data_IF_623820903095
#
_entry.id   IF_623820903095
#
_cell.length_a   1.000
_cell.length_b   1.000
_cell.length_c   1.000
_cell.angle_alpha   90.00
_cell.angle_beta   90.00
_cell.angle_gamma   90.00
#
_symmetry.space_group_name_H-M   'P 1'
#
loop_
_entity.id
_entity.type
_entity.pdbx_description
1 polymer ?
#
# COMPACT_ATOMS: atom_id res chain seq x y z
N UNK A 1 -0.19 2.19 27.90
CA UNK A 1 -0.03 0.86 27.32
C UNK A 1 0.23 1.03 26.09
N UNK A 2 2.08 0.78 26.12
CA UNK A 2 2.40 1.14 24.85
C UNK A 2 2.49 0.04 23.70
N UNK A 3 2.11 0.46 22.45
CA UNK A 3 1.73 0.14 21.02
C UNK A 3 0.28 -0.67 20.71
N UNK A 4 0.11 -1.04 19.26
CA UNK A 4 -0.76 -1.68 18.94
C UNK A 4 0.51 -2.59 18.45
N UNK A 5 0.38 -4.02 18.56
CA UNK A 5 1.55 -4.86 17.93
C UNK A 5 1.04 -5.09 16.37
N UNK A 6 2.01 -5.15 15.31
CA UNK A 6 2.07 -5.01 14.02
C UNK A 6 2.62 -6.31 13.47
N UNK A 7 1.87 -6.84 13.14
CA UNK A 7 1.73 -8.09 12.23
C UNK A 7 2.06 -8.59 10.67
N UNK A 8 3.11 -8.91 10.74
CA UNK A 8 3.07 -8.97 9.21
C UNK A 8 2.36 -10.06 8.26
N UNK A 9 1.21 -9.48 7.77
CA UNK A 9 0.73 -10.81 6.86
C UNK A 9 1.55 -10.72 5.25
N UNK A 10 1.43 -11.56 4.57
CA UNK A 10 1.95 -12.20 3.28
C UNK A 10 1.02 -12.11 2.09
N UNK A 11 1.28 -11.04 0.86
CA UNK A 11 0.05 -11.11 0.05
C UNK A 11 1.01 -12.39 -1.10
N UNK A 12 -0.54 -12.63 -1.63
CA UNK A 12 -0.23 -14.04 -2.85
C UNK A 12 0.35 -13.85 -4.22
N UNK A 13 0.61 -12.50 -4.59
CA UNK A 13 1.94 -12.09 -5.42
C UNK A 13 3.09 -11.99 -5.09
N UNK A 14 3.50 -11.64 -3.72
CA UNK A 14 4.83 -12.09 -3.23
C UNK A 14 5.38 -13.67 -2.70
N UNK A 15 4.62 -14.67 -2.30
CA UNK A 15 4.35 -16.23 -2.78
C UNK A 15 4.73 -16.50 -3.60
N UNK A 16 4.09 -16.13 -4.79
CA UNK A 16 4.33 -16.68 -6.14
C UNK A 16 5.52 -16.11 -6.93
N UNK A 17 5.60 -14.66 -6.23
CA UNK A 17 7.21 -14.59 -6.49
C UNK A 17 8.65 -15.14 -5.77
N UNK A 18 8.04 -15.39 -4.69
CA UNK A 18 8.96 -16.29 -3.79
C UNK A 18 9.37 -17.67 -3.80
N UNK A 19 7.69 -18.49 -4.90
CA UNK A 19 7.82 -19.69 -5.42
C UNK A 19 9.15 -19.52 -7.08
N UNK A 20 8.44 -18.68 -7.84
CA UNK A 20 8.80 -18.74 -9.14
C UNK A 20 10.37 -18.24 -9.21
N UNK A 21 10.64 -17.20 -8.74
CA UNK A 21 11.56 -17.19 -8.72
C UNK A 21 12.88 -18.14 -8.38
N UNK A 22 13.07 -18.92 -6.76
CA UNK A 22 13.75 -19.94 -7.20
C UNK A 22 13.57 -21.08 -8.04
N UNK A 23 12.16 -21.31 -8.60
CA UNK A 23 12.41 -22.55 -9.73
C UNK A 23 12.55 -22.26 -10.79
N UNK A 24 12.80 -21.15 -11.02
CA UNK A 24 13.63 -20.21 -12.21
C UNK A 24 15.13 -20.29 -12.54
N UNK A 25 15.32 -19.98 -11.25
CA UNK A 25 16.78 -20.02 -10.90
C UNK A 25 17.22 -21.42 -10.95
N UNK A 26 16.52 -22.24 -10.10
CA UNK A 26 17.08 -23.69 -10.28
C UNK A 26 16.76 -24.34 -11.87
N UNK A 27 16.28 -23.81 -12.79
CA UNK A 27 16.14 -24.72 -14.09
C UNK A 27 17.17 -23.52 -14.36
N UNK A 28 17.64 -22.62 -14.11
CA UNK A 28 18.94 -21.97 -14.93
C UNK A 28 20.26 -22.02 -14.71
N UNK A 29 20.54 -23.22 -14.01
CA UNK A 29 21.51 -22.78 -12.48
C UNK A 29 22.51 -24.63 -13.50
N UNK A 30 23.13 -23.84 -14.28
CA UNK A 30 24.40 -25.50 -14.69
C UNK A 30 24.63 -26.85 -13.55
N UNK A 31 24.80 -25.73 -12.25
CA UNK A 31 25.36 -26.68 -10.98
C UNK A 31 24.63 -27.42 -10.75
N UNK A 32 23.03 -27.69 -11.12
CA UNK A 32 22.20 -28.30 -10.63
C UNK A 32 22.00 -29.47 -11.94
N UNK A 33 21.64 -30.99 -11.86
CA UNK A 33 21.34 -32.15 -12.63
C UNK A 33 20.60 -31.33 -13.54
N UNK A 34 20.91 -32.64 -15.17
CA UNK A 34 20.72 -31.91 -16.23
C UNK A 34 18.80 -32.22 -16.45
N UNK A 35 18.52 -33.80 -15.69
CA UNK A 35 17.71 -33.80 -16.08
C UNK A 35 16.12 -33.12 -15.05
N UNK A 36 16.71 -32.69 -14.06
CA UNK A 36 16.35 -31.76 -12.71
C UNK A 36 15.97 -30.42 -13.66
N UNK A 37 16.45 -30.11 -14.74
CA UNK A 37 16.72 -29.15 -14.93
C UNK A 37 15.62 -29.10 -16.61
N UNK A 38 15.84 -30.17 -17.58
CA UNK A 38 14.88 -30.60 -18.53
C UNK A 38 13.33 -31.23 -17.95
N UNK A 39 13.33 -30.98 -16.96
CA UNK A 39 11.82 -32.15 -16.40
C UNK A 39 10.84 -30.89 -15.68
N UNK A 40 11.94 -30.43 -14.86
CA UNK A 40 11.36 -28.65 -14.42
C UNK A 40 10.98 -27.71 -15.22
N UNK A 41 9.83 -28.19 -16.20
CA UNK A 41 9.62 -27.09 -17.35
C UNK A 41 8.87 -25.93 -17.25
N UNK A 42 8.82 -25.05 -18.14
CA UNK A 42 8.22 -23.78 -17.74
C UNK A 42 6.95 -23.55 -17.41
N UNK A 43 6.04 -25.12 -18.22
CA UNK A 43 4.82 -24.91 -17.97
C UNK A 43 4.41 -26.01 -16.84
N UNK A 44 5.38 -26.59 -16.14
CA UNK A 44 5.55 -27.05 -14.71
C UNK A 44 5.27 -26.11 -13.67
N UNK A 45 6.23 -25.26 -14.15
CA UNK A 45 6.28 -23.96 -12.94
C UNK A 45 5.19 -23.15 -13.10
N UNK A 46 4.81 -23.05 -14.04
CA UNK A 46 3.32 -21.82 -14.04
C UNK A 46 2.36 -23.08 -13.14
N UNK A 47 2.17 -23.94 -13.54
CA UNK A 47 1.12 -24.67 -12.87
C UNK A 47 0.97 -24.97 -11.59
N UNK A 48 2.35 -25.41 -10.35
CA UNK A 48 2.41 -24.87 -9.87
C UNK A 48 2.61 -23.57 -9.00
N UNK A 49 2.32 -22.55 -9.65
CA UNK A 49 2.14 -21.48 -9.32
C UNK A 49 0.50 -21.02 -9.09
N UNK A 50 -0.27 -21.58 -10.01
CA UNK A 50 -1.84 -21.64 -10.44
C UNK A 50 -1.79 -22.40 -9.14
N UNK A 51 -1.73 -23.73 -9.04
CA UNK A 51 -2.39 -24.69 -7.95
C UNK A 51 -2.24 -24.07 -6.62
N UNK A 52 -1.34 -23.41 -6.40
CA UNK A 52 -0.87 -22.29 -4.94
C UNK A 52 -1.68 -21.64 -4.51
N UNK A 53 -2.27 -20.66 -5.95
CA UNK A 53 -3.11 -19.46 -6.04
C UNK A 53 -3.75 -19.90 -6.00
N UNK A 54 -4.98 -21.38 -5.99
CA UNK A 54 -6.24 -22.03 -6.01
C UNK A 54 -6.21 -22.42 -4.48
N UNK A 55 -5.01 -22.50 -4.12
CA UNK A 55 -5.29 -23.27 -2.86
C UNK A 55 -5.38 -22.02 -1.82
N UNK A 56 -4.48 -21.07 -1.65
CA UNK A 56 -4.35 -19.75 -0.72
C UNK A 56 -5.88 -19.52 -1.13
N UNK A 57 -6.89 -19.00 -2.16
CA UNK A 57 -7.48 -18.39 -2.52
C UNK A 57 -9.19 -19.06 -1.62
N UNK A 58 -8.87 -21.07 -1.88
CA UNK A 58 -10.07 -21.82 -1.52
C UNK A 58 -9.98 -21.54 -0.33
N UNK A 59 -8.94 -21.46 0.51
CA UNK A 59 -8.70 -21.34 1.99
C UNK A 59 -8.83 -20.61 2.66
N UNK A 60 -9.29 -19.11 1.92
CA UNK A 60 -9.05 -18.07 2.55
C UNK A 60 -10.12 -17.96 4.03
N UNK A 61 -9.56 -17.42 4.58
CA UNK A 61 -10.16 -17.15 5.88
C UNK A 61 -10.98 -18.37 6.97
N UNK A 62 -10.06 -19.60 6.69
CA UNK A 62 -10.19 -20.87 6.82
C UNK A 62 -9.44 -21.49 8.20
N UNK A 63 -8.63 -22.34 7.92
CA UNK A 63 -7.75 -23.03 9.00
C UNK A 63 -6.30 -23.42 8.12
N UNK A 64 -5.33 -22.94 9.43
CA UNK A 64 -3.87 -23.02 8.34
C UNK A 64 -3.67 -24.39 7.87
N UNK A 65 -3.49 -25.64 8.90
CA UNK A 65 -3.64 -27.40 8.31
C UNK A 65 -4.82 -27.11 7.34
N UNK A 66 -5.87 -26.85 6.94
CA UNK A 66 -6.62 -27.06 5.73
C UNK A 66 -5.95 -26.49 4.50
N UNK A 67 -4.94 -24.92 4.61
CA UNK A 67 -4.42 -24.69 3.58
C UNK A 67 -3.08 -25.55 3.53
N UNK A 68 -2.54 -25.90 4.42
CA UNK A 68 -0.96 -26.52 4.34
C UNK A 68 -1.31 -28.19 3.97
N UNK A 69 -2.00 -28.56 3.72
CA UNK A 69 -2.50 -29.87 3.43
C UNK A 69 -2.39 -29.93 2.09
N UNK A 70 -3.56 -29.44 1.22
CA UNK A 70 -3.48 -29.51 -0.34
C UNK A 70 -2.05 -28.46 -0.85
N UNK A 71 -0.92 -27.60 0.13
CA UNK A 71 -0.20 -27.36 -0.29
C UNK A 71 1.40 -28.40 -0.73
N UNK A 72 1.08 -29.26 0.31
CA UNK A 72 1.93 -30.28 0.59
C UNK A 72 2.00 -31.17 -0.97
N UNK A 73 0.51 -31.32 -1.82
CA UNK A 73 0.03 -32.06 -2.58
C UNK A 73 0.23 -31.41 -3.99
N UNK A 74 0.73 -30.45 -3.92
CA UNK A 74 0.88 -29.69 -5.19
C UNK A 74 1.91 -30.21 -6.14
N UNK A 75 3.14 -30.50 -5.59
CA UNK A 75 3.72 -31.80 -6.45
C UNK A 75 3.63 -32.59 -7.35
N UNK A 76 2.43 -33.51 -6.57
CA UNK A 76 2.19 -34.91 -6.64
C UNK A 76 1.07 -34.09 -7.83
N UNK A 77 0.45 -33.51 -7.94
CA UNK A 77 -0.76 -33.00 -8.82
C UNK A 77 -0.13 -32.66 -10.04
N UNK A 78 0.98 -31.81 -10.09
CA UNK A 78 1.77 -31.41 -10.70
C UNK A 78 2.56 -32.18 -11.92
N UNK A 79 2.82 -33.61 -11.47
CA UNK A 79 3.79 -34.51 -11.89
C UNK A 79 2.46 -35.87 -12.17
N UNK A 80 1.30 -35.48 -12.72
CA UNK A 80 0.44 -36.16 -12.76
C UNK A 80 0.02 -37.21 -11.85
N UNK A 81 0.22 -36.82 -10.43
CA UNK A 81 -0.27 -37.84 -9.28
C UNK A 81 -1.67 -37.36 -8.43
N UNK A 82 -2.76 -37.86 -9.46
CA UNK A 82 -3.65 -36.39 -8.63
C UNK A 82 -4.15 -37.43 -7.69
N UNK A 83 -4.22 -39.24 -7.02
CA UNK A 83 -5.13 -39.37 -6.22
C UNK A 83 -5.48 -38.78 -4.77
N UNK A 84 -4.37 -37.90 -4.74
CA UNK A 84 -4.51 -36.48 -3.10
C UNK A 84 -5.05 -35.42 -3.60
N UNK A 85 -5.64 -35.01 -4.69
CA UNK A 85 -6.05 -34.10 -5.36
C UNK A 85 -7.44 -33.28 -4.61
N UNK A 86 -7.76 -32.03 -4.51
CA UNK A 86 -9.08 -31.43 -4.12
C UNK A 86 -9.62 -31.08 -5.41
N UNK A 87 -10.87 -31.19 -4.92
CA UNK A 87 -11.79 -30.87 -6.50
C UNK A 87 -11.67 -29.59 -6.73
N UNK A 88 -11.74 -28.45 -6.12
CA UNK A 88 -11.34 -27.09 -6.31
C UNK A 88 -9.77 -26.75 -7.10
N UNK A 89 -9.30 -28.09 -7.58
CA UNK A 89 -8.16 -27.50 -8.44
C UNK A 89 -7.83 -28.69 -9.18
N UNK A 90 -8.10 -29.68 -8.93
CA UNK A 90 -8.54 -30.66 -10.05
C UNK A 90 -9.91 -31.52 -10.49
N UNK A 91 -9.73 -31.60 -11.46
CA UNK A 91 -10.67 -32.21 -11.68
C UNK A 91 -10.26 -33.85 -12.80
N UNK A 92 -9.04 -34.37 -12.46
CA UNK A 92 -8.40 -35.68 -12.76
C UNK A 92 -8.62 -36.36 -11.64
N UNK A 93 -8.96 -37.77 -11.82
CA UNK A 93 -9.48 -39.18 -10.76
C UNK A 93 -7.96 -39.68 -10.90
N UNK A 94 -7.63 -40.03 -12.16
CA UNK A 94 -6.61 -41.04 -12.49
C UNK A 94 -5.22 -40.78 -12.65
N UNK A 95 -4.48 -41.18 -11.89
CA UNK A 95 -2.45 -41.23 -11.81
C UNK A 95 -1.98 -41.73 -12.81
N UNK A 96 -0.90 -40.26 -13.86
CA UNK A 96 -0.32 -40.53 -14.89
C UNK A 96 0.89 -40.90 -14.38
N UNK A 97 1.62 -41.61 -13.56
CA UNK A 97 2.46 -41.93 -12.86
C UNK A 97 4.11 -41.77 -13.45
N UNK A 98 4.22 -41.53 -14.81
CA UNK A 98 5.63 -41.75 -15.72
C UNK A 98 6.41 -40.54 -15.18
N UNK A 99 5.69 -39.21 -15.26
CA UNK A 99 6.10 -38.01 -14.52
C UNK A 99 6.74 -37.72 -13.12
N UNK A 100 5.79 -38.77 -12.93
CA UNK A 100 5.83 -38.32 -10.96
C UNK A 100 7.32 -39.57 -10.88
N UNK A 101 7.44 -40.80 -11.40
CA UNK A 101 8.47 -41.52 -11.05
C UNK A 101 10.00 -40.91 -11.55
N UNK A 102 9.83 -40.29 -13.14
CA UNK A 102 10.82 -39.27 -13.49
C UNK A 102 11.28 -38.07 -12.63
N UNK A 103 10.13 -37.55 -11.81
CA UNK A 103 10.60 -36.35 -10.95
C UNK A 103 10.61 -37.18 -9.45
N UNK A 104 10.51 -38.30 -9.49
CA UNK A 104 10.88 -38.79 -8.11
C UNK A 104 12.90 -38.89 -8.04
N UNK A 105 12.54 -40.22 -9.21
CA UNK A 105 13.95 -40.58 -9.60
C UNK A 105 15.36 -39.68 -9.53
N UNK A 106 14.98 -38.68 -10.19
CA UNK A 106 15.64 -37.70 -10.36
C UNK A 106 16.24 -36.55 -9.54
N UNK A 107 15.36 -36.63 -8.07
CA UNK A 107 15.59 -35.89 -6.95
C UNK A 107 14.90 -34.48 -7.53
N UNK A 108 14.08 -34.18 -8.52
CA UNK A 108 12.94 -32.86 -8.60
C UNK A 108 12.13 -32.66 -7.60
N UNK A 109 11.26 -33.70 -7.03
CA UNK A 109 10.13 -33.89 -6.37
C UNK A 109 10.81 -32.89 -5.05
N UNK A 110 11.66 -33.51 -4.29
CA UNK A 110 12.14 -32.76 -3.27
C UNK A 110 12.72 -31.13 -3.30
N UNK A 111 13.55 -30.78 -4.52
CA UNK A 111 13.96 -29.72 -4.85
C UNK A 111 12.60 -28.63 -4.87
N UNK A 112 11.60 -29.17 -5.49
CA UNK A 112 10.19 -28.51 -5.35
C UNK A 112 9.48 -28.13 -4.17
N UNK A 113 9.47 -29.40 -3.03
CA UNK A 113 8.68 -29.29 -1.80
C UNK A 113 9.76 -28.07 -0.97
N UNK A 114 11.00 -28.47 -1.70
CA UNK A 114 12.27 -27.72 -0.45
C UNK A 114 11.63 -25.49 -1.18
N UNK A 115 11.00 -25.70 -1.84
CA UNK A 115 10.85 -23.92 -2.05
C UNK A 115 9.30 -24.01 -1.92
N UNK A 116 8.45 -25.04 -1.82
CA UNK A 116 7.14 -25.21 -1.05
C UNK A 116 7.00 -25.00 0.81
N UNK A 117 8.66 -25.30 1.01
CA UNK A 117 8.37 -25.73 2.31
C UNK A 117 8.49 -23.85 3.48
N UNK A 118 9.02 -23.09 2.26
CA UNK A 118 9.27 -21.60 2.34
C UNK A 118 7.65 -20.62 2.82
N UNK A 119 6.96 -21.25 2.07
CA UNK A 119 5.83 -21.05 1.83
C UNK A 119 4.27 -22.13 3.03
N UNK A 120 4.71 -23.05 3.34
CA UNK A 120 3.85 -23.53 4.13
C UNK A 120 4.44 -23.43 5.29
N UNK A 121 5.48 -23.26 5.65
CA UNK A 121 6.01 -22.71 7.11
C UNK A 121 5.14 -21.51 7.33
N UNK A 122 4.95 -20.50 6.17
CA UNK A 122 3.88 -19.09 5.94
C UNK A 122 2.13 -19.21 6.00
N UNK A 123 1.86 -20.81 5.70
CA UNK A 123 0.85 -20.38 5.82
C UNK A 123 -0.73 -19.81 7.07
N UNK A 124 0.08 -19.04 7.70
CA UNK A 124 -0.51 -18.52 8.91
C UNK A 124 -0.97 -17.14 8.54
N UNK A 125 0.19 -16.40 7.33
CA UNK A 125 0.15 -15.05 7.28
C UNK A 125 -0.53 -15.40 5.56
N UNK A 126 -0.93 -15.96 5.12
CA UNK A 126 -1.50 -16.08 3.75
C UNK A 126 -3.23 -16.53 3.84
N UNK A 127 -3.54 -17.18 5.07
CA UNK A 127 -5.39 -17.01 5.04
C UNK A 127 -5.95 -15.77 4.82
N UNK A 128 -5.40 -14.52 5.50
CA UNK A 128 -5.87 -13.35 4.89
C UNK A 128 -6.20 -13.20 3.17
N UNK A 129 -5.81 -14.25 1.75
CA UNK A 129 -5.85 -14.35 0.74
C UNK A 129 -5.25 -12.53 0.11
N UNK A 130 -4.36 -11.69 1.06
CA UNK A 130 -4.23 -10.65 0.77
C UNK A 130 -3.54 -10.43 -0.74
N UNK A 131 -3.47 -9.32 -1.46
CA UNK A 131 -3.03 -8.52 -2.84
C UNK A 131 -2.07 -8.30 -2.59
N UNK A 132 -1.37 -7.38 -3.53
CA UNK A 132 -0.15 -6.70 -3.20
C UNK A 132 -1.03 -5.09 -3.28
N UNK A 133 -1.92 -4.57 -3.85
CA UNK A 133 -3.15 -4.10 -3.75
C UNK A 133 -2.88 -3.14 -2.27
N UNK A 134 -3.23 -3.84 -1.23
CA UNK A 134 -3.41 -3.38 -0.09
C UNK A 134 -1.75 -2.76 0.45
N UNK A 135 -0.57 -3.03 0.05
CA UNK A 135 0.38 -2.69 0.15
C UNK A 135 0.95 -1.36 -0.58
N UNK A 136 0.70 -1.49 -1.67
CA UNK A 136 0.35 -0.59 -2.71
C UNK A 136 0.20 0.95 -2.68
N UNK A 137 -1.63 0.89 -2.05
CA UNK A 137 -2.38 1.61 -1.25
C UNK A 137 -1.56 2.31 -0.06
N UNK A 138 -1.14 1.49 0.68
CA UNK A 138 -0.28 2.20 2.20
C UNK A 138 1.06 2.72 1.52
N UNK A 139 1.61 2.27 0.34
CA UNK A 139 2.98 3.37 -0.18
C UNK A 139 2.58 4.25 -1.12
N UNK A 140 1.19 4.17 -1.77
CA UNK A 140 0.85 5.13 -1.91
C UNK A 140 0.78 6.38 -0.87
N UNK A 141 -0.16 6.31 0.18
CA UNK A 141 -0.01 6.85 1.16
C UNK A 141 1.34 7.45 1.68
N UNK A 142 2.10 6.70 2.00
CA UNK A 142 3.75 7.14 2.45
C UNK A 142 4.22 7.44 1.33
N UNK A 143 4.06 7.66 0.19
CA UNK A 143 4.97 8.61 -0.70
C UNK A 143 3.93 9.80 -0.99
N UNK A 144 2.58 9.97 -0.52
CA UNK A 144 2.37 11.40 -0.38
C UNK A 144 2.96 12.12 1.22
N UNK A 145 2.94 11.50 2.31
CA UNK A 145 3.83 11.68 3.15
C UNK A 145 5.18 12.20 3.34
N UNK A 146 6.12 11.37 2.42
CA UNK A 146 7.67 11.64 1.72
C UNK A 146 7.33 12.89 1.10
N UNK A 147 6.33 13.45 0.01
CA UNK A 147 6.72 14.20 -1.06
C UNK A 147 7.14 13.69 -2.24
N UNK A 148 7.13 12.59 -2.16
CA UNK A 148 8.05 11.49 -3.49
C UNK A 148 9.87 11.00 -2.91
N UNK A 149 9.90 11.63 -4.34
CA UNK A 149 12.07 11.65 -3.84
C UNK A 149 12.30 13.40 -4.00
N UNK A 150 11.42 14.48 -3.82
CA UNK A 150 10.82 15.56 -4.32
C UNK A 150 11.89 16.67 -3.21
N UNK A 151 11.85 16.48 -1.63
CA UNK A 151 12.14 17.33 -1.35
C UNK A 151 13.32 16.58 0.03
N UNK A 152 14.65 16.82 0.30
CA UNK A 152 15.21 16.12 1.48
C UNK A 152 14.72 16.75 3.07
N UNK A 153 13.74 15.78 3.73
CA UNK A 153 12.95 16.27 5.01
C UNK A 153 13.62 15.22 5.69
N UNK A 154 15.13 15.20 5.92
CA UNK A 154 16.16 14.86 6.48
C UNK A 154 16.61 15.49 7.98
N UNK A 155 15.74 14.67 8.95
CA UNK A 155 16.14 14.94 10.49
C UNK A 155 16.43 13.23 10.65
N UNK A 156 16.43 12.98 11.87
CA UNK A 156 16.43 11.47 12.48
C UNK A 156 15.12 11.45 12.73
N UNK A 157 14.65 10.12 12.68
CA UNK A 157 13.44 9.38 13.20
C UNK A 157 12.35 10.35 11.90
N UNK A 158 12.80 10.66 11.26
CA UNK A 158 11.30 11.70 10.29
C UNK A 158 10.63 10.58 9.07
N UNK A 159 11.32 9.73 8.72
CA UNK A 159 10.97 9.11 8.01
C UNK A 159 10.14 7.70 8.45
N UNK A 160 10.22 6.84 9.89
CA UNK A 160 9.68 6.04 10.65
C UNK A 160 8.33 6.77 11.39
N UNK A 161 8.61 8.14 11.89
CA UNK A 161 7.25 8.95 12.04
C UNK A 161 6.24 9.12 10.91
N UNK A 162 6.76 9.71 9.30
CA UNK A 162 6.35 9.53 8.16
C UNK A 162 5.33 8.18 7.84
N UNK A 163 6.09 6.84 8.28
CA UNK A 163 5.92 5.23 8.30
C UNK A 163 4.46 5.28 9.21
N UNK A 164 4.78 5.51 10.48
CA UNK A 164 3.84 5.46 11.52
C UNK A 164 2.30 6.35 11.28
N UNK A 165 2.49 8.06 10.55
CA UNK A 165 1.85 8.57 10.07
C UNK A 165 0.88 7.92 9.47
N UNK A 166 1.39 7.37 7.93
CA UNK A 166 0.77 6.84 7.01
C UNK A 166 0.27 5.33 7.78
N UNK A 167 0.58 5.03 8.23
CA UNK A 167 -0.58 3.53 9.18
C UNK A 167 -1.78 3.94 9.34
N UNK A 168 -1.69 5.41 10.74
CA UNK A 168 -2.62 5.69 10.93
C UNK A 168 -3.88 6.18 9.77
N UNK A 169 -3.40 6.93 8.88
CA UNK A 169 -4.09 7.74 7.92
C UNK A 169 -4.26 6.44 6.91
N UNK A 170 -4.13 4.97 6.77
CA UNK A 170 -4.07 3.65 6.30
C UNK A 170 -5.19 3.07 6.93
N UNK A 171 -5.40 3.06 8.07
CA UNK A 171 -6.60 2.17 8.86
C UNK A 171 -8.22 3.24 9.49
N UNK A 172 -7.38 4.65 10.19
CA UNK A 172 -8.20 5.07 10.68
C UNK A 172 -8.80 6.50 9.58
N UNK A 173 -8.67 5.95 8.27
CA UNK A 173 -9.02 7.21 6.99
C UNK A 173 -8.53 8.44 6.81
N UNK A 174 -8.86 9.17 5.85
CA UNK A 174 -8.20 10.62 5.76
C UNK A 174 -8.58 11.81 7.28
N UNK A 175 -9.38 11.42 7.82
CA UNK A 175 -9.85 12.55 8.89
C UNK A 175 -9.46 12.06 10.59
N UNK A 176 -8.18 10.96 10.40
CA UNK A 176 -7.32 10.39 11.78
C UNK A 176 -7.16 11.32 12.78
N UNK A 177 -6.32 12.22 11.92
CA UNK A 177 -5.49 13.45 12.91
C UNK A 177 -6.84 14.75 13.71
N UNK A 178 -7.85 14.59 13.32
CA UNK A 178 -8.92 15.58 13.36
C UNK A 178 -8.99 15.46 14.95
N UNK A 179 -9.27 14.68 15.81
CA UNK A 179 -9.76 14.46 16.81
C UNK A 179 -8.05 14.62 17.71
N UNK A 180 -7.37 14.17 17.62
CA UNK A 180 -6.03 14.14 18.17
C UNK A 180 -5.18 15.81 18.44
N UNK A 181 -5.78 16.65 17.01
CA UNK A 181 -5.23 17.97 16.92
C UNK A 181 -5.90 18.65 17.83
N UNK A 182 -7.78 18.94 17.66
CA UNK A 182 -8.60 19.51 18.36
C UNK A 182 -8.08 19.23 19.71
N UNK A 183 -7.60 17.79 20.30
CA UNK A 183 -7.70 17.39 22.13
C UNK A 183 -5.92 18.55 21.96
N UNK A 184 -5.25 18.65 20.87
CA UNK A 184 -4.01 19.13 21.51
C UNK A 184 -3.58 21.03 21.54
N UNK A 185 -4.75 21.52 20.23
CA UNK A 185 -5.11 22.51 19.85
C UNK A 185 -6.00 23.50 19.91
N UNK A 186 -7.29 22.68 20.59
CA UNK A 186 -8.53 23.45 21.14
C UNK A 186 -9.28 23.73 19.93
N UNK A 187 -8.77 23.71 19.22
CA UNK A 187 -9.45 23.67 17.84
C UNK A 187 -9.63 22.76 16.44
N UNK A 188 -10.47 22.80 15.84
CA UNK A 188 -10.43 21.69 14.51
C UNK A 188 -9.52 21.99 13.60
N UNK A 189 -8.63 21.13 12.63
CA UNK A 189 -7.59 21.74 11.40
C UNK A 189 -8.34 22.87 10.74
N UNK A 190 -9.94 22.11 10.18
CA UNK A 190 -10.20 23.07 9.35
C UNK A 190 -10.73 24.41 9.99
N UNK A 191 -10.13 24.85 11.48
CA UNK A 191 -10.59 26.27 11.93
C UNK A 191 -10.79 27.32 11.18
N UNK A 192 -9.33 27.95 10.75
CA UNK A 192 -8.72 28.78 9.95
C UNK A 192 -9.19 28.65 8.29
N UNK A 193 -9.58 27.81 7.88
CA UNK A 193 -10.35 27.22 6.74
C UNK A 193 -11.67 27.22 6.90
N UNK A 194 -12.50 27.38 7.73
CA UNK A 194 -13.76 28.30 8.10
C UNK A 194 -13.90 29.12 8.38
N UNK A 195 -12.72 30.09 8.83
CA UNK A 195 -13.04 31.57 8.61
C UNK A 195 -12.59 32.41 7.56
N UNK A 196 -12.45 31.61 6.57
CA UNK A 196 -12.02 32.12 4.84
C UNK A 196 -12.89 31.98 4.64
N UNK A 197 -13.58 30.92 4.42
CA UNK A 197 -14.89 30.47 3.52
C UNK A 197 -16.41 31.27 3.84
N UNK A 198 -17.07 31.64 3.14
CA UNK A 198 -18.06 32.34 3.32
C UNK A 198 -19.20 32.41 2.27
N UNK A 199 -20.56 32.15 2.64
CA UNK A 199 -21.83 31.92 2.58
C UNK A 199 -22.34 33.31 1.50
N UNK A 200 -23.36 33.16 0.15
CA UNK A 200 -23.69 33.97 -0.33
C UNK A 200 -24.54 34.99 0.67
N UNK A 201 -25.22 34.75 1.27
CA UNK A 201 -26.16 35.42 2.34
C UNK A 201 -24.68 35.91 3.62
N UNK A 202 -23.63 35.47 4.00
CA UNK A 202 -22.84 36.25 4.58
C UNK A 202 -22.01 37.36 3.95
N UNK A 203 -22.08 37.03 2.21
CA UNK A 203 -20.98 38.17 1.36
C UNK A 203 -22.04 39.22 1.77
N UNK A 204 -23.45 38.97 1.40
CA UNK A 204 -24.22 40.28 1.05
C UNK A 204 -24.29 41.19 2.58
N UNK A 205 -24.35 40.16 4.07
CA UNK A 205 -24.37 41.21 4.98
C UNK A 205 -22.41 41.60 5.39
N UNK A 206 -21.72 41.03 5.01
CA UNK A 206 -20.57 41.57 5.09
C UNK A 206 -20.13 43.05 4.02
N UNK A 207 -20.98 42.57 2.72
CA UNK A 207 -21.17 44.17 2.07
C UNK A 207 -22.05 45.24 2.68
N UNK A 208 -23.25 45.06 3.32
CA UNK A 208 -24.09 45.84 4.19
C UNK A 208 -23.09 46.26 5.49
N UNK A 209 -22.35 45.53 6.45
CA UNK A 209 -21.95 45.88 7.46
C UNK A 209 -20.28 46.84 7.15
N UNK A 210 -19.74 46.81 5.96
CA UNK A 210 -18.37 47.52 5.48
C UNK A 210 -18.19 48.61 4.95
N UNK A 211 -19.47 49.00 4.50
CA UNK A 211 -19.62 50.15 3.36
C UNK A 211 -18.86 51.37 3.68
N UNK A 212 -18.15 51.15 5.00
CA UNK A 212 -17.46 52.63 5.33
C UNK A 212 -16.00 52.15 5.13
N UNK A 213 -15.39 51.60 4.33
CA UNK A 213 -14.03 50.97 3.78
C UNK A 213 -13.32 51.05 5.42
N UNK A 214 -12.39 52.01 4.95
CA UNK A 214 -11.09 52.43 5.95
C UNK A 214 -11.42 52.83 7.55
N UNK A 215 -12.65 53.35 7.41
CA UNK A 215 -13.37 53.70 8.46
C UNK A 215 -14.23 53.04 9.58
N UNK A 216 -14.17 51.92 9.10
CA UNK A 216 -14.62 50.64 10.00
C UNK A 216 -13.82 49.61 10.07
N UNK A 217 -13.30 48.92 11.40
CA UNK A 217 -12.71 48.02 11.42
C UNK A 217 -13.13 46.66 11.39
N UNK A 218 -14.52 46.47 10.85
CA UNK A 218 -14.88 45.19 10.33
C UNK A 218 -14.27 44.77 8.65
N UNK A 219 -14.30 45.92 8.17
CA UNK A 219 -13.79 46.26 6.56
C UNK A 219 -12.07 45.81 6.39
N UNK A 220 -11.07 46.08 7.85
CA UNK A 220 -9.81 45.17 7.88
C UNK A 220 -9.98 44.19 8.50
N UNK A 221 -10.70 43.34 9.43
CA UNK A 221 -10.76 42.31 9.67
C UNK A 221 -11.27 41.40 8.54
N UNK A 222 -12.54 41.61 7.83
CA UNK A 222 -12.90 40.99 6.84
C UNK A 222 -11.47 40.76 5.27
N UNK A 223 -10.71 41.75 5.10
CA UNK A 223 -9.52 41.96 4.23
C UNK A 223 -8.50 41.29 4.99
N UNK A 224 -8.14 40.72 5.97
CA UNK A 224 -7.21 40.01 6.74
C UNK A 224 -7.11 38.55 6.33
N UNK A 225 -8.13 38.12 5.85
CA UNK A 225 -8.68 36.84 6.10
C UNK A 225 -9.08 36.45 4.53
N UNK A 226 -8.58 37.94 3.42
CA UNK A 226 -8.97 37.51 2.14
C UNK A 226 -8.57 38.08 1.04
N UNK A 227 -8.28 37.40 -0.17
CA UNK A 227 -7.45 37.84 -1.30
C UNK A 227 -7.73 38.82 -2.27
N UNK A 228 -7.89 40.57 -1.66
CA UNK A 228 -7.98 41.59 -2.10
C UNK A 228 -8.11 41.81 -3.56
N UNK A 229 -8.57 42.22 -4.69
CA UNK A 229 -8.34 42.94 -5.89
C UNK A 229 -6.93 43.82 -6.22
N UNK A 230 -6.73 44.38 -5.34
CA UNK A 230 -5.17 45.10 -5.28
C UNK A 230 -4.07 44.44 -5.15
N UNK A 231 -4.27 43.13 -4.65
CA UNK A 231 -3.08 42.10 -3.59
C UNK A 231 -3.23 40.71 -5.40
N UNK A 232 -4.17 40.42 -5.47
CA UNK A 232 -4.29 39.08 -6.32
C UNK A 232 -3.95 39.26 -7.70
N UNK A 233 -3.55 40.84 -8.41
CA UNK A 233 -2.81 41.10 -9.62
C UNK A 233 -1.62 41.06 -9.71
N UNK A 234 -1.06 40.69 -8.41
CA UNK A 234 0.54 40.36 -7.84
C UNK A 234 0.72 38.83 -7.86
N UNK A 235 -0.17 38.42 -7.30
CA UNK A 235 0.12 36.91 -7.21
C UNK A 235 -0.06 36.05 -8.43
N UNK A 236 -1.27 36.46 -9.52
CA UNK A 236 -1.65 35.67 -10.70
C UNK A 236 -0.27 36.25 -11.50
N UNK A 237 1.00 37.07 -11.28
CA UNK A 237 1.53 38.10 -12.28
C UNK A 237 2.99 37.42 -11.91
N UNK A 238 3.11 36.82 -10.63
CA UNK A 238 4.15 36.12 -10.21
C UNK A 238 4.67 35.31 -11.30
N UNK A 239 5.97 35.43 -11.68
CA UNK A 239 6.53 34.44 -11.99
C UNK A 239 7.43 33.21 -11.81
N UNK A 240 7.16 31.89 -12.03
CA UNK A 240 7.02 30.51 -11.52
C UNK A 240 8.74 30.12 -11.01
N UNK A 241 9.63 31.06 -10.93
CA UNK A 241 10.92 30.83 -10.91
C UNK A 241 11.18 31.59 -9.55
N UNK A 242 10.17 33.12 -9.56
CA UNK A 242 9.94 33.69 -8.17
C UNK A 242 9.54 32.74 -6.88
N UNK A 243 10.64 32.67 -5.79
CA UNK A 243 10.19 32.30 -4.58
C UNK A 243 8.90 33.05 -3.72
N UNK A 244 8.25 32.51 -3.54
CA UNK A 244 6.90 33.37 -3.24
C UNK A 244 7.27 33.96 -1.63
N UNK A 245 7.83 33.45 -0.64
CA UNK A 245 8.30 33.79 0.40
C UNK A 245 7.81 34.93 0.89
N UNK A 246 8.69 35.96 0.59
CA UNK A 246 8.18 37.22 0.33
C UNK A 246 6.94 38.34 0.02
N UNK A 247 6.37 37.61 -0.94
CA UNK A 247 4.90 37.68 -1.04
C UNK A 247 4.09 37.23 -0.16
N UNK A 248 4.14 36.03 0.14
CA UNK A 248 3.23 35.51 1.76
C UNK A 248 3.61 35.99 2.51
N UNK A 249 4.98 36.54 3.07
CA UNK A 249 5.40 37.35 4.23
C UNK A 249 4.09 38.70 4.14
N UNK A 250 4.45 39.61 2.87
CA UNK A 250 3.86 40.84 2.67
C UNK A 250 2.56 40.66 2.97
N UNK A 251 1.72 39.80 2.38
CA UNK A 251 0.32 39.70 2.59
C UNK A 251 -0.19 39.34 4.13
N UNK A 252 0.60 38.46 4.79
CA UNK A 252 -0.29 37.99 6.17
C UNK A 252 0.44 39.24 7.35
N UNK A 253 1.33 39.82 6.88
CA UNK A 253 2.27 40.72 7.69
C UNK A 253 2.35 42.21 6.60
N UNK A 254 0.83 42.69 6.75
CA UNK A 254 1.42 43.97 6.01
C UNK A 254 1.98 44.95 7.22
N UNK A 255 2.69 45.85 6.83
CA UNK A 255 3.67 46.61 7.50
C UNK A 255 2.82 47.98 7.73
N UNK A 256 2.27 48.29 8.92
CA UNK A 256 1.38 49.17 9.41
C UNK A 256 2.17 50.47 9.07
N UNK A 257 1.40 51.49 8.84
CA UNK A 257 2.54 52.99 8.59
C UNK A 257 0.88 53.34 9.41
#
# INVERSE_FOLDING_TARGET
>A
MYGRDVQKIECKNHVVKNIGKPLYNKKKNSSIHKDIRKNLTGTKIKEILAVVQKCIIFNACGDVETLKTPLKNVPNHVFEKHSNCQIYYCSNVSDALEDFAIAEACGLLQLVNGVLDNVIRKSHKLIDNETTNRAEMYMEILSRFNVGKRQNLVQRVSFETRAYLSGLRYNDGPAWHGSPWKSIVGYSPEYYLKKIFVTLEQIETISKNTVRQFNNPLYEEERKNRLTASNFGIVIKRKSKTLCHNLVKNLLYPKYI
#
